data_IF_862140450207
#
_entry.id   IF_862140450207
#
_cell.length_a   1.000
_cell.length_b   1.000
_cell.length_c   1.000
_cell.angle_alpha   90.00
_cell.angle_beta   90.00
_cell.angle_gamma   90.00
#
_symmetry.space_group_name_H-M   'P 1'
#
loop_
_entity.id
_entity.type
_entity.pdbx_description
1 polymer ?
#
# COMPACT_ATOMS: atom_id res chain seq x y z
N UNK A 1 -4.93 8.16 21.43
CA UNK A 1 -3.86 8.43 20.48
C UNK A 1 -4.57 7.81 18.90
N UNK A 2 -4.09 9.16 18.04
CA UNK A 2 -4.87 9.20 16.91
C UNK A 2 -3.89 8.09 15.79
N UNK A 3 -4.72 7.66 14.82
CA UNK A 3 -3.49 6.92 13.49
C UNK A 3 -2.50 8.21 13.15
N UNK A 4 -2.80 9.25 12.36
CA UNK A 4 -1.81 10.09 11.92
C UNK A 4 -1.16 10.25 12.86
N UNK A 5 -0.86 9.96 14.65
CA UNK A 5 0.83 10.51 15.21
C UNK A 5 1.44 9.10 15.06
N UNK A 6 0.79 7.92 14.46
CA UNK A 6 1.91 6.79 14.46
C UNK A 6 2.12 6.83 12.77
N UNK A 7 1.59 7.14 12.22
CA UNK A 7 1.98 7.39 10.77
C UNK A 7 3.10 8.64 10.38
N UNK A 8 2.69 9.51 11.33
CA UNK A 8 3.83 10.66 11.64
C UNK A 8 5.22 10.34 12.16
N UNK A 9 5.17 9.38 13.42
CA UNK A 9 6.13 8.64 13.44
C UNK A 9 6.68 7.64 12.74
N UNK A 10 6.16 6.97 12.53
CA UNK A 10 6.55 6.08 10.95
C UNK A 10 7.51 6.86 10.25
N UNK A 11 6.70 7.37 9.54
CA UNK A 11 7.11 8.27 8.58
C UNK A 11 8.99 9.33 9.13
N UNK A 12 8.81 9.90 10.26
CA UNK A 12 10.03 10.59 10.68
C UNK A 12 10.96 9.19 11.29
N UNK A 13 10.63 7.89 11.50
CA UNK A 13 11.50 7.18 12.04
C UNK A 13 11.99 5.94 10.13
N UNK A 14 11.73 6.82 9.05
CA UNK A 14 12.03 6.28 7.65
C UNK A 14 11.53 4.94 8.01
N UNK A 15 10.24 4.42 8.34
CA UNK A 15 10.00 3.31 8.64
C UNK A 15 9.32 3.29 7.20
N UNK A 16 9.22 1.69 6.45
CA UNK A 16 8.52 1.58 5.18
C UNK A 16 7.08 1.07 5.22
N UNK A 17 6.79 0.50 6.45
CA UNK A 17 5.65 -0.57 6.66
C UNK A 17 5.34 -0.06 8.32
N UNK A 18 3.78 0.96 8.68
CA UNK A 18 3.59 0.35 9.85
C UNK A 18 2.88 -0.47 9.98
N UNK A 19 2.72 -1.81 11.06
CA UNK A 19 1.60 -2.53 11.04
C UNK A 19 0.87 -2.33 12.51
N UNK A 20 -0.47 -2.70 12.41
CA UNK A 20 -1.51 -2.35 13.22
C UNK A 20 -2.18 -3.39 13.18
N UNK A 21 -2.23 -4.39 14.60
CA UNK A 21 -3.18 -5.78 14.93
C UNK A 21 -3.47 -5.49 16.42
N UNK A 22 -4.84 -6.02 16.20
CA UNK A 22 -5.83 -6.21 17.58
C UNK A 22 -4.98 -7.17 18.36
N UNK A 23 -4.38 -6.85 19.69
CA UNK A 23 -3.56 -7.46 20.70
C UNK A 23 -2.28 -7.38 20.58
N UNK A 24 -2.15 -6.50 20.10
CA UNK A 24 -0.16 -6.50 19.82
C UNK A 24 -0.05 -4.81 20.08
N UNK A 25 0.77 -4.75 20.20
CA UNK A 25 1.58 -3.46 20.15
C UNK A 25 2.37 -2.79 18.66
N UNK A 26 1.89 -1.58 18.25
CA UNK A 26 1.94 -1.40 16.93
C UNK A 26 3.97 -1.47 16.89
N UNK A 27 4.03 -1.85 15.43
CA UNK A 27 5.14 -2.43 14.90
C UNK A 27 5.39 -1.54 13.39
N UNK A 28 6.68 -1.18 13.24
CA UNK A 28 7.04 -0.65 12.41
C UNK A 28 8.36 -1.25 11.37
N UNK A 29 8.16 -1.23 10.36
CA UNK A 29 9.30 -1.74 9.20
C UNK A 29 10.59 -1.09 9.72
N UNK A 30 11.22 -1.00 9.84
CA UNK A 30 12.57 -0.07 9.00
C UNK A 30 14.03 -0.35 8.75
N UNK A 31 14.40 -0.09 7.37
CA UNK A 31 15.46 -0.75 6.81
C UNK A 31 14.93 -2.23 7.11
N UNK A 32 14.00 -2.99 6.65
CA UNK A 32 13.86 -4.34 6.51
C UNK A 32 12.92 -5.31 7.97
N UNK A 33 13.78 -4.83 9.13
CA UNK A 33 13.63 -5.10 10.31
C UNK A 33 11.74 -4.73 11.02
N UNK A 34 11.59 -5.26 11.65
CA UNK A 34 10.38 -5.35 12.42
C UNK A 34 10.79 -4.81 13.68
N UNK A 35 10.14 -4.01 14.50
CA UNK A 35 10.79 -2.93 15.55
C UNK A 35 9.09 -2.91 16.46
N UNK A 36 9.19 -3.39 17.61
CA UNK A 36 8.18 -2.68 18.47
C UNK A 36 8.16 -1.30 18.77
N UNK A 37 6.89 -0.35 18.82
CA UNK A 37 6.88 0.96 19.20
C UNK A 37 6.59 0.77 21.02
N UNK A 38 7.32 1.28 21.79
CA UNK A 38 7.12 1.24 23.28
C UNK A 38 5.43 1.69 23.26
N UNK A 39 4.69 1.11 23.14
CA UNK A 39 3.05 1.22 23.27
C UNK A 39 2.44 0.29 23.78
N UNK A 40 1.74 0.36 24.33
CA UNK A 40 0.68 -0.49 25.53
C UNK A 40 -0.10 -1.78 23.91
N UNK A 41 -0.20 -2.53 24.34
CA UNK A 41 -1.29 -3.06 23.44
C UNK A 41 -2.58 -2.83 23.20
N UNK A 42 -2.64 -2.64 21.96
CA UNK A 42 -3.99 -2.21 21.49
C UNK A 42 -5.30 -3.33 21.54
N UNK A 43 -6.49 -2.93 22.11
CA UNK A 43 -7.53 -3.61 21.75
C UNK A 43 -7.94 -3.70 20.45
N UNK A 44 -9.12 -4.37 20.08
CA UNK A 44 -9.74 -4.84 19.01
C UNK A 44 -10.46 -3.84 18.52
N UNK A 45 -11.44 -2.88 19.62
CA UNK A 45 -11.97 -1.71 19.47
C UNK A 45 -11.39 -0.26 18.86
N UNK A 46 -9.78 0.05 19.48
CA UNK A 46 -8.98 0.71 19.04
C UNK A 46 -8.23 0.65 17.78
N UNK A 47 -8.33 -0.75 17.85
CA UNK A 47 -7.86 -0.82 16.00
C UNK A 47 -8.44 -0.45 14.93
N UNK A 48 -10.13 -1.10 15.28
CA UNK A 48 -11.03 -0.54 14.72
C UNK A 48 -11.16 0.34 14.43
N UNK A 49 -11.40 1.35 15.49
CA UNK A 49 -11.41 2.92 15.20
C UNK A 49 -10.35 3.68 14.43
N UNK A 50 -9.03 3.40 14.98
CA UNK A 50 -8.00 3.56 13.91
C UNK A 50 -8.08 3.67 12.72
N UNK A 51 -8.31 2.11 12.41
CA UNK A 51 -8.31 1.79 10.92
C UNK A 51 -9.77 2.13 9.91
N UNK A 52 -10.74 2.46 10.57
CA UNK A 52 -11.81 2.90 10.06
C UNK A 52 -11.99 4.96 9.87
N UNK A 53 -10.99 5.26 10.91
CA UNK A 53 -10.90 6.70 10.62
C UNK A 53 -10.00 6.99 9.30
N UNK A 54 -9.35 6.55 8.65
CA UNK A 54 -9.12 6.98 7.44
C UNK A 54 -9.76 6.37 6.45
N UNK A 55 -10.60 5.83 6.66
CA UNK A 55 -11.60 5.09 5.42
C UNK A 55 -13.07 6.10 4.95
N UNK A 56 -13.03 6.40 3.99
CA UNK A 56 -14.41 6.95 3.40
C UNK A 56 -15.47 5.52 3.32
N UNK A 57 -16.89 6.35 3.27
CA UNK A 57 -18.18 5.29 3.73
C UNK A 57 -18.22 4.34 2.39
N UNK A 58 -17.70 4.17 1.06
CA UNK A 58 -17.20 3.17 0.44
C UNK A 58 -16.47 2.69 0.60
N UNK A 59 -15.22 2.86 1.19
CA UNK A 59 -14.22 1.97 1.48
C UNK A 59 -14.82 1.12 2.99
N UNK A 60 -15.51 2.09 3.69
CA UNK A 60 -15.94 0.86 5.25
C UNK A 60 -17.22 0.21 4.54
N UNK A 61 -18.39 0.38 3.72
CA UNK A 61 -18.68 -0.84 3.44
C UNK A 61 -18.20 -2.05 3.01
N UNK A 62 -16.84 -1.77 1.85
CA UNK A 62 -16.39 -2.72 1.35
C UNK A 62 -15.43 -3.85 2.45
N UNK A 63 -14.89 -2.70 3.15
CA UNK A 63 -14.12 -3.74 4.34
C UNK A 63 -15.41 -4.33 5.35
N UNK A 64 -16.40 -3.63 5.41
CA UNK A 64 -17.56 -4.52 6.43
C UNK A 64 -18.05 -6.17 5.60
N UNK A 65 -18.39 -6.09 3.87
CA UNK A 65 -18.99 -6.95 3.09
C UNK A 65 -17.86 -8.10 3.08
N UNK A 66 -16.45 -7.42 2.86
CA UNK A 66 -15.52 -7.99 2.46
C UNK A 66 -14.25 -8.62 3.65
N UNK A 67 -14.43 -8.06 4.41
CA UNK A 67 -13.66 -8.25 5.57
C UNK A 67 -11.95 -7.78 5.68
N UNK A 68 -12.15 -7.04 4.15
CA UNK A 68 -10.77 -6.68 3.39
C UNK A 68 -10.91 -5.26 2.49
N UNK A 69 -9.78 -4.18 2.45
CA UNK A 69 -9.99 -3.25 1.41
C UNK A 69 -8.40 -2.54 1.71
N UNK A 70 -8.42 -2.39 0.48
CA UNK A 70 -7.17 -1.61 -0.01
C UNK A 70 -7.38 -0.40 -0.97
N UNK A 71 -6.67 0.68 -0.43
CA UNK A 71 -6.72 2.04 -0.77
C UNK A 71 -5.69 3.20 -0.41
N UNK A 72 -5.14 3.99 -0.81
CA UNK A 72 -4.56 5.41 -0.73
C UNK A 72 -4.53 6.03 0.56
N UNK A 73 -4.10 6.35 1.22
CA UNK A 73 -4.21 7.24 2.70
C UNK A 73 -3.31 8.57 2.16
N UNK A 74 -3.61 9.76 2.31
CA UNK A 74 -2.58 10.94 2.30
C UNK A 74 -2.75 11.63 3.74
N UNK A 75 -1.60 11.61 4.44
CA UNK A 75 -1.10 12.78 5.28
C UNK A 75 -0.88 13.83 4.85
N UNK A 76 -1.30 15.15 4.86
CA UNK A 76 -0.71 16.42 4.58
C UNK A 76 0.43 16.98 5.11
N UNK A 77 1.59 16.91 4.61
CA UNK A 77 3.05 17.48 4.64
C UNK A 77 3.45 16.22 5.40
N UNK A 78 3.56 14.87 5.01
CA UNK A 78 3.92 13.92 5.46
C UNK A 78 4.19 12.90 4.40
N UNK A 79 3.38 12.29 3.92
CA UNK A 79 3.48 11.10 3.03
C UNK A 79 2.17 10.62 2.78
N UNK A 80 2.25 9.75 1.49
CA UNK A 80 1.23 9.15 1.39
C UNK A 80 1.24 7.94 1.04
N UNK A 81 0.35 7.40 2.07
CA UNK A 81 0.44 5.63 2.59
C UNK A 81 -0.59 4.70 1.35
N UNK A 82 -0.16 3.40 0.91
CA UNK A 82 -0.92 2.51 0.56
C UNK A 82 -1.53 1.41 1.51
N UNK A 83 -2.84 2.08 2.03
CA UNK A 83 -3.28 1.20 3.54
C UNK A 83 -4.17 -0.33 2.65
N UNK A 84 -3.69 -1.21 3.43
CA UNK A 84 -4.00 -2.75 3.16
C UNK A 84 -4.83 -2.68 4.53
N UNK A 85 -6.16 -3.18 4.92
CA UNK A 85 -6.79 -3.00 5.97
C UNK A 85 -7.71 -4.40 6.06
N UNK A 86 -7.69 -5.13 6.84
CA UNK A 86 -8.13 -6.62 7.19
C UNK A 86 -8.21 -7.08 8.40
N UNK A 87 -9.30 -7.99 8.71
CA UNK A 87 -9.00 -9.21 9.73
C UNK A 87 -8.28 -10.20 9.94
N UNK A 88 -8.18 -10.35 11.26
CA UNK A 88 -7.17 -11.96 11.03
C UNK A 88 -7.92 -12.49 12.56
N UNK A 89 -7.69 -13.25 12.89
CA UNK A 89 -8.26 -14.04 13.88
C UNK A 89 -8.36 -13.18 15.58
N UNK A 90 -7.26 -12.39 15.83
CA UNK A 90 -7.66 -11.34 16.83
C UNK A 90 -8.31 -10.15 16.46
N UNK A 91 -8.50 -10.17 15.91
CA UNK A 91 -9.80 -8.91 15.22
C UNK A 91 -9.05 -8.02 14.07
N UNK A 92 -9.93 -6.60 13.80
CA UNK A 92 -9.09 -6.12 13.08
C UNK A 92 -7.71 -5.52 12.83
N UNK A 93 -6.96 -5.35 11.47
CA UNK A 93 -5.65 -4.92 11.31
C UNK A 93 -5.58 -4.36 10.25
N UNK A 94 -4.50 -3.47 10.29
CA UNK A 94 -4.14 -2.65 9.09
C UNK A 94 -2.72 -2.83 8.78
N UNK A 95 -2.23 -2.67 7.27
CA UNK A 95 -0.59 -2.02 7.04
C UNK A 95 -0.93 -1.13 6.71
N UNK A 96 -0.09 -0.44 6.82
CA UNK A 96 0.52 0.86 6.05
C UNK A 96 1.52 1.29 5.51
N UNK A 97 1.77 1.14 4.03
CA UNK A 97 2.83 1.42 3.73
C UNK A 97 3.07 2.41 3.15
N UNK A 98 4.30 3.26 3.22
CA UNK A 98 4.84 4.81 2.73
C UNK A 98 5.02 4.58 1.42
N UNK A 99 4.55 5.14 0.64
CA UNK A 99 4.62 6.04 -1.16
C UNK A 99 5.75 6.73 -0.75
N UNK A 100 6.91 6.61 -1.26
CA UNK A 100 7.82 7.88 -1.92
C UNK A 100 6.76 9.09 -2.22
N UNK A 101 7.37 10.17 -2.41
CA UNK A 101 6.81 11.62 -2.72
C UNK A 101 7.88 11.63 -4.10
N UNK A 102 8.85 11.36 -3.90
CA UNK A 102 9.87 11.76 -5.19
C UNK A 102 9.76 10.35 -5.99
N UNK A 103 9.30 10.24 -7.21
CA UNK A 103 9.64 8.78 -7.91
C UNK A 103 11.27 9.33 -8.63
N UNK A 104 12.50 8.56 -8.35
CA UNK A 104 13.53 8.27 -8.91
C UNK A 104 13.68 7.77 -10.25
N UNK A 105 14.56 8.93 -10.74
CA UNK A 105 15.23 8.90 -12.16
C UNK A 105 15.94 7.35 -12.31
N UNK A 106 15.85 7.06 -13.41
CA UNK A 106 16.86 5.87 -13.80
C UNK A 106 18.33 6.01 -13.09
N UNK A 107 18.91 6.77 -13.28
CA UNK A 107 20.31 7.51 -12.81
C UNK A 107 20.71 7.22 -11.27
N UNK A 108 19.24 8.12 -10.56
CA UNK A 108 19.49 7.72 -9.16
C UNK A 108 19.26 6.67 -8.62
N UNK A 109 18.59 5.56 -9.48
CA UNK A 109 18.30 3.96 -9.51
C UNK A 109 19.08 2.97 -9.39
N UNK A 110 20.28 4.01 -10.41
CA UNK A 110 21.81 2.96 -10.93
C UNK A 110 21.58 2.22 -11.78
N UNK A 111 20.07 2.45 -12.62
CA UNK A 111 19.59 1.38 -13.44
C UNK A 111 20.66 0.62 -14.77
N UNK A 112 21.08 -0.19 -14.97
CA UNK A 112 21.31 -0.12 -16.09
C UNK A 112 21.15 0.48 -17.13
N UNK A 113 21.84 0.93 -18.32
CA UNK A 113 21.36 1.58 -19.57
C UNK A 113 20.22 1.07 -20.35
N UNK A 114 20.35 -0.11 -20.69
CA UNK A 114 19.24 -0.67 -21.39
C UNK A 114 18.08 0.02 -20.91
N UNK A 115 18.03 -0.17 -19.66
CA UNK A 115 16.49 0.40 -19.18
C UNK A 115 16.14 1.85 -19.95
N UNK A 116 17.16 2.99 -20.25
CA UNK A 116 17.12 4.30 -20.96
C UNK A 116 16.92 3.94 -22.02
N UNK A 117 17.32 2.13 -22.88
CA UNK A 117 16.77 2.88 -24.23
C UNK A 117 15.28 1.72 -24.42
N UNK A 118 14.64 1.45 -23.40
CA UNK A 118 13.56 1.23 -23.46
C UNK A 118 12.36 2.14 -22.85
N UNK A 119 12.56 2.95 -22.64
CA UNK A 119 11.79 3.95 -22.21
C UNK A 119 11.56 4.82 -23.87
N UNK A 120 12.31 4.70 -24.75
CA UNK A 120 12.25 5.46 -26.10
C UNK A 120 11.29 4.70 -27.05
N UNK A 121 10.79 3.22 -26.92
CA UNK A 121 10.27 2.11 -27.52
C UNK A 121 9.14 2.54 -27.33
N UNK A 122 8.10 3.54 -28.08
CA UNK A 122 6.90 3.23 -27.99
C UNK A 122 6.22 1.85 -27.91
N UNK A 123 6.58 1.22 -27.05
CA UNK A 123 6.19 -0.13 -27.20
C UNK A 123 4.61 -0.53 -27.27
N UNK A 124 3.51 0.33 -27.94
CA UNK A 124 2.36 0.00 -28.53
C UNK A 124 2.89 -1.67 -28.56
N UNK A 125 1.64 -2.13 -27.86
CA UNK A 125 0.94 -4.08 -28.26
C UNK A 125 2.10 -5.10 -27.64
N UNK A 126 3.59 -4.78 -26.65
CA UNK A 126 3.86 -5.62 -25.99
C UNK A 126 3.48 -6.25 -24.25
N UNK A 127 3.07 -6.06 -24.28
CA UNK A 127 2.53 -6.44 -22.78
C UNK A 127 0.87 -6.82 -21.89
N UNK A 128 1.15 -7.77 -23.29
CA UNK A 128 -0.25 -8.89 -22.53
C UNK A 128 0.34 -10.33 -22.73
N UNK A 129 0.28 -10.40 -21.66
CA UNK A 129 0.64 -12.16 -20.81
C UNK A 129 -0.48 -12.66 -21.92
N UNK A 130 0.70 -13.69 -22.37
CA UNK A 130 0.06 -14.65 -23.82
C UNK A 130 -1.40 -15.63 -23.06
N UNK A 131 -2.38 -15.28 -22.82
CA UNK A 131 -3.39 -16.40 -23.35
C UNK A 131 -4.25 -16.74 -24.65
N UNK A 132 -4.31 -17.66 -25.01
CA UNK A 132 -4.71 -18.41 -26.29
C UNK A 132 -5.86 -18.50 -26.59
N UNK A 133 -6.62 -17.21 -26.75
CA UNK A 133 -8.17 -17.03 -27.06
C UNK A 133 -8.23 -17.04 -28.27
N UNK A 134 -7.85 -18.08 -29.26
CA UNK A 134 -8.92 -18.41 -30.49
C UNK A 134 -9.99 -17.77 -30.60
N UNK A 135 -9.55 -16.31 -31.55
CA UNK A 135 -11.22 -15.63 -32.08
C UNK A 135 -11.02 -15.49 -33.33
N UNK A 136 -11.19 -16.57 -33.97
CA UNK A 136 -11.10 -16.16 -35.84
C UNK A 136 -12.03 -14.60 -35.87
N UNK A 137 -11.62 -13.53 -36.53
CA UNK A 137 -11.61 -12.48 -36.67
C UNK A 137 -11.72 -12.44 -38.42
N UNK A 138 -12.71 -12.02 -38.98
CA UNK A 138 -12.41 -12.12 -40.75
C UNK A 138 -12.05 -11.07 -41.13
N UNK A 139 -11.15 -11.12 -42.47
CA UNK A 139 -10.51 -9.99 -43.13
C UNK A 139 -11.50 -8.69 -44.03
N UNK A 140 -11.30 -7.55 -43.10
CA UNK A 140 -11.61 -6.72 -44.02
C UNK A 140 -11.28 -6.87 -45.63
N UNK A 141 -12.03 -6.40 -46.87
CA UNK A 141 -11.77 -6.42 -48.21
C UNK A 141 -10.67 -5.11 -48.54
N UNK A 142 -9.87 -5.10 -49.63
CA UNK A 142 -9.50 -3.99 -49.78
C UNK A 142 -9.10 -2.72 -50.09
#
# INVERSE_FOLDING_TARGET
MQITDLLAFGAKNKASDLHLSSGISPMIRVHGDMRRINLPEMSAEEVGNMVTSVMNDHQRKIYQQNLEVDFSFELPNVARFRVNAFNTGRGPAAVFRTIPSTVLSLEELKAPSIFQKSQNRRAAWYWLPALPVRANRPRLPR
#
